data_IF_968409407134
#
_entry.id   IF_968409407134
#
_cell.length_a   1.000
_cell.length_b   1.000
_cell.length_c   1.000
_cell.angle_alpha   90.00
_cell.angle_beta   90.00
_cell.angle_gamma   90.00
#
_symmetry.space_group_name_H-M   'P 1'
#
loop_
_entity.id
_entity.type
_entity.pdbx_description
1 polymer ?
#
# COMPACT_ATOMS: atom_id res chain seq x y z
N UNK A 1 -22.53 23.41 13.46
CA UNK A 1 -22.36 21.96 13.89
C UNK A 1 -21.46 21.87 14.66
N UNK A 2 -22.02 20.96 15.39
CA UNK A 2 -21.02 20.58 16.79
C UNK A 2 -19.40 19.71 16.08
N UNK A 3 -18.79 19.74 16.02
CA UNK A 3 -17.57 18.85 15.78
C UNK A 3 -17.15 18.12 16.50
N UNK A 4 -16.79 16.66 16.26
CA UNK A 4 -16.62 15.69 17.42
C UNK A 4 -14.95 15.47 17.36
N UNK A 5 -14.64 15.59 18.52
CA UNK A 5 -13.35 15.63 18.97
C UNK A 5 -12.02 14.68 18.18
N UNK A 6 -12.85 13.28 17.53
CA UNK A 6 -12.08 12.18 17.39
C UNK A 6 -12.23 11.83 15.82
N UNK A 7 -13.57 12.41 15.38
CA UNK A 7 -13.89 12.55 13.92
C UNK A 7 -14.02 13.10 13.44
N UNK A 8 -14.01 14.51 14.03
CA UNK A 8 -14.40 16.45 13.35
C UNK A 8 -15.26 16.01 12.25
N UNK A 9 -15.05 16.39 10.94
CA UNK A 9 -16.04 17.08 10.32
C UNK A 9 -16.82 15.28 9.62
N UNK A 10 -16.08 14.09 9.76
CA UNK A 10 -16.63 12.65 9.25
C UNK A 10 -17.99 12.33 9.79
N UNK A 11 -18.91 12.04 9.20
CA UNK A 11 -20.48 11.89 9.49
C UNK A 11 -20.50 10.29 10.01
N UNK A 12 -21.34 10.31 11.21
CA UNK A 12 -21.30 9.10 12.23
C UNK A 12 -21.29 7.59 11.68
N UNK A 13 -22.15 7.63 10.26
CA UNK A 13 -22.04 6.17 9.86
C UNK A 13 -20.82 5.14 8.51
N UNK A 14 -19.86 6.48 8.85
CA UNK A 14 -18.52 5.78 8.53
C UNK A 14 -17.29 5.79 9.79
N UNK A 15 -17.58 5.83 10.82
CA UNK A 15 -16.96 5.68 11.76
C UNK A 15 -16.43 4.69 11.79
N UNK A 16 -17.26 3.68 12.12
CA UNK A 16 -16.72 2.50 12.10
C UNK A 16 -15.80 1.37 11.03
N UNK A 17 -16.00 2.23 9.78
CA UNK A 17 -15.87 1.77 8.56
C UNK A 17 -14.17 2.81 8.91
N UNK A 18 -14.25 3.80 9.49
CA UNK A 18 -13.09 4.32 9.51
C UNK A 18 -11.95 3.89 10.41
N UNK A 19 -12.59 3.50 11.85
CA UNK A 19 -11.90 2.19 12.67
C UNK A 19 -11.50 1.21 12.37
N UNK A 20 -11.78 0.68 10.88
CA UNK A 20 -11.45 -0.79 10.49
C UNK A 20 -10.02 -0.08 9.34
N UNK A 21 -10.15 0.93 8.97
CA UNK A 21 -9.13 1.63 7.95
C UNK A 21 -7.80 1.84 9.24
N UNK A 22 -8.36 2.46 10.22
CA UNK A 22 -6.98 2.46 11.18
C UNK A 22 -6.62 1.53 11.91
N UNK A 23 -7.15 0.59 11.96
CA UNK A 23 -6.97 -0.93 12.49
C UNK A 23 -5.76 -1.52 11.36
N UNK A 24 -6.18 -1.29 9.88
CA UNK A 24 -5.25 -1.81 8.99
C UNK A 24 -4.03 -1.09 8.93
N UNK A 25 -4.14 0.14 8.68
CA UNK A 25 -2.92 0.86 8.68
C UNK A 25 -2.08 0.44 10.19
N UNK A 26 -2.68 0.23 11.43
CA UNK A 26 -1.86 0.41 12.47
C UNK A 26 -1.15 -1.14 12.40
N UNK A 27 -1.63 -1.86 11.72
CA UNK A 27 -1.33 -3.53 11.07
C UNK A 27 -0.03 -3.46 10.16
N UNK A 28 0.24 -2.21 9.11
CA UNK A 28 1.18 -2.16 8.75
C UNK A 28 2.25 -1.52 9.30
N UNK A 29 1.57 -0.26 10.41
CA UNK A 29 2.88 0.25 11.19
C UNK A 29 3.45 -0.77 12.11
N UNK A 30 2.62 -1.65 12.40
CA UNK A 30 3.78 -2.57 13.25
C UNK A 30 4.64 -3.13 12.87
N UNK A 31 5.20 -3.85 11.47
CA UNK A 31 5.84 -3.74 10.67
C UNK A 31 7.30 -3.42 11.17
N UNK A 32 7.13 -2.02 10.92
CA UNK A 32 7.88 -1.05 11.30
C UNK A 32 8.48 -0.46 13.12
N UNK A 33 7.49 -0.50 13.73
CA UNK A 33 7.55 -0.48 15.00
C UNK A 33 7.83 -1.41 16.13
N UNK A 34 7.19 -2.54 15.67
CA UNK A 34 7.41 -3.43 16.67
C UNK A 34 8.58 -4.76 16.42
N UNK A 35 9.61 -4.72 17.89
CA UNK A 35 10.86 -5.10 17.66
C UNK A 35 11.09 -6.50 17.08
N UNK A 36 9.54 -7.62 17.00
CA UNK A 36 9.57 -8.81 16.52
C UNK A 36 9.92 -8.63 14.84
N UNK A 37 9.79 -7.74 14.29
CA UNK A 37 10.26 -7.37 12.89
C UNK A 37 11.39 -6.48 12.50
N UNK A 38 12.58 -6.48 13.63
CA UNK A 38 13.63 -5.88 13.66
C UNK A 38 14.59 -6.16 12.49
N UNK A 39 14.54 -7.61 12.25
CA UNK A 39 15.28 -8.43 11.15
C UNK A 39 14.80 -7.37 9.63
N UNK A 40 13.67 -7.46 9.74
CA UNK A 40 13.61 -6.58 8.64
C UNK A 40 14.37 -5.07 8.08
N UNK A 41 14.54 -4.47 9.29
CA UNK A 41 15.30 -3.18 9.27
C UNK A 41 17.28 -3.47 9.36
N UNK A 42 17.05 -4.37 10.17
CA UNK A 42 18.59 -4.27 10.55
C UNK A 42 19.53 -5.68 10.03
N UNK A 43 20.20 -5.93 9.47
CA UNK A 43 21.16 -7.19 9.04
C UNK A 43 22.24 -7.01 9.26
N UNK A 44 22.74 -8.59 9.73
CA UNK A 44 24.22 -8.60 10.65
C UNK A 44 25.10 -9.21 9.36
N UNK A 45 26.36 -8.75 8.90
CA UNK A 45 26.95 -9.75 8.07
C UNK A 45 28.00 -9.97 8.96
N UNK A 46 29.06 -11.20 8.66
CA UNK A 46 29.91 -12.02 9.30
C UNK A 46 31.01 -11.23 8.09
N UNK A 47 32.11 -10.47 8.96
CA UNK A 47 33.54 -10.11 8.00
C UNK A 47 34.16 -10.65 7.99
N UNK A 48 35.03 -11.24 6.96
CA UNK A 48 35.99 -12.16 6.83
C UNK A 48 37.36 -11.72 7.80
N UNK A 49 37.55 -10.28 7.58
CA UNK A 49 38.48 -9.81 8.97
C UNK A 49 38.04 -8.09 8.93
N UNK A 50 38.45 -7.26 9.61
CA UNK A 50 38.13 -6.00 9.70
C UNK A 50 38.72 -5.24 9.00
N UNK A 51 39.71 -5.91 8.11
CA UNK A 51 40.26 -4.61 7.19
C UNK A 51 39.70 -5.03 5.99
N UNK A 52 38.33 -5.98 5.70
CA UNK A 52 38.12 -6.05 4.14
C UNK A 52 37.29 -4.98 4.02
N UNK A 53 36.72 -4.43 4.88
CA UNK A 53 35.89 -3.24 4.12
C UNK A 53 36.50 -2.10 4.12
N UNK A 54 36.55 -1.64 2.18
CA UNK A 54 37.70 -0.73 1.97
C UNK A 54 36.98 1.28 2.72
N UNK A 55 37.87 2.22 3.41
CA UNK A 55 37.19 3.24 3.52
C UNK A 55 36.21 3.34 2.80
N UNK A 56 35.31 4.56 2.88
CA UNK A 56 34.23 4.68 2.58
C UNK A 56 33.24 3.60 1.37
N UNK A 57 33.41 2.11 1.05
CA UNK A 57 32.84 1.69 0.06
C UNK A 57 31.23 1.14 0.86
N UNK A 58 30.15 1.15 0.46
CA UNK A 58 29.01 0.75 0.18
C UNK A 58 29.12 -0.33 1.03
N UNK A 59 28.08 -1.14 1.70
CA UNK A 59 27.88 -2.44 1.78
C UNK A 59 27.43 -3.41 0.42
N UNK A 60 26.78 -2.70 0.24
CA UNK A 60 26.23 -3.54 -1.64
C UNK A 60 27.46 -3.87 -2.42
N UNK A 61 28.44 -2.90 -2.34
CA UNK A 61 29.83 -2.88 -3.51
C UNK A 61 30.40 -3.90 -2.68
N UNK A 62 30.50 -3.93 -1.34
CA UNK A 62 31.89 -4.62 -0.57
C UNK A 62 30.60 -6.22 -0.86
N UNK A 63 29.36 -6.63 -0.71
CA UNK A 63 29.01 -7.94 -1.00
C UNK A 63 29.30 -8.99 -2.55
N UNK A 64 28.70 -7.72 -3.58
CA UNK A 64 28.90 -7.83 -4.89
C UNK A 64 30.77 -8.23 -5.09
N UNK A 65 31.48 -7.57 -4.67
CA UNK A 65 33.00 -7.92 -4.39
C UNK A 65 33.47 -8.89 -3.82
N UNK A 66 32.68 -9.22 -2.84
CA UNK A 66 33.01 -10.63 -2.13
C UNK A 66 32.14 -11.90 -2.83
N UNK A 67 31.46 -11.41 -3.99
CA UNK A 67 30.72 -12.59 -4.39
C UNK A 67 29.52 -13.05 -3.84
N UNK A 68 29.13 -12.34 -2.61
CA UNK A 68 27.87 -12.43 -1.96
C UNK A 68 26.42 -12.38 -2.06
N UNK A 69 26.36 -12.70 -3.48
CA UNK A 69 25.13 -12.61 -4.58
C UNK A 69 24.06 -12.59 -3.52
N UNK A 70 23.89 -13.48 -3.03
CA UNK A 70 22.36 -14.07 -2.16
C UNK A 70 22.62 -13.09 -0.66
N UNK A 71 23.26 -13.03 0.18
CA UNK A 71 23.73 -12.09 1.02
C UNK A 71 22.87 -10.60 0.32
N UNK A 72 23.44 -9.74 -0.96
CA UNK A 72 23.86 -8.73 -1.08
C UNK A 72 21.79 -8.56 -1.70
N UNK A 73 21.29 -9.65 -2.47
CA UNK A 73 20.07 -9.96 -2.79
C UNK A 73 18.98 -9.79 -1.87
N UNK A 74 18.80 -10.34 -0.98
CA UNK A 74 18.10 -10.55 0.52
C UNK A 74 18.42 -9.21 1.03
N UNK A 75 19.65 -8.64 1.20
CA UNK A 75 19.56 -7.36 1.75
C UNK A 75 18.34 -6.27 0.66
N UNK A 76 18.96 -5.97 -0.31
CA UNK A 76 18.47 -5.35 -1.41
C UNK A 76 16.40 -5.21 -1.12
N UNK A 77 16.30 -6.41 -1.31
CA UNK A 77 14.97 -6.91 -0.73
C UNK A 77 14.28 -6.59 0.46
N UNK A 78 14.99 -6.67 1.08
CA UNK A 78 14.43 -6.13 2.83
C UNK A 78 14.25 -5.12 2.70
N UNK A 79 15.03 -4.09 2.41
CA UNK A 79 15.62 -2.68 2.70
C UNK A 79 14.39 -2.24 1.35
N UNK A 80 13.99 -2.65 0.53
CA UNK A 80 12.83 -1.97 -0.86
C UNK A 80 11.78 -2.36 0.38
N UNK A 81 11.27 -3.60 0.47
CA UNK A 81 10.01 -3.82 1.20
C UNK A 81 10.16 -3.00 2.57
N UNK A 82 10.81 -3.08 3.76
CA UNK A 82 11.07 -2.29 4.73
C UNK A 82 10.15 -0.31 3.86
N UNK A 83 11.29 0.52 3.47
CA UNK A 83 10.88 1.54 2.75
C UNK A 83 9.73 1.39 2.17
N UNK A 84 9.09 0.64 1.55
CA UNK A 84 7.91 0.81 0.77
C UNK A 84 6.69 0.46 1.95
N UNK A 85 6.72 0.15 2.91
CA UNK A 85 5.86 -0.06 4.20
C UNK A 85 6.07 1.01 5.10
N UNK A 86 7.22 2.01 5.18
CA UNK A 86 7.21 3.04 5.93
C UNK A 86 6.64 4.28 4.86
N UNK A 87 6.67 4.55 3.41
CA UNK A 87 6.08 5.22 2.62
C UNK A 87 4.38 4.92 2.85
N UNK A 88 4.15 3.86 2.72
CA UNK A 88 2.41 2.98 2.94
C UNK A 88 2.11 3.91 3.95
N UNK A 89 2.50 3.63 5.15
CA UNK A 89 2.11 3.93 6.48
C UNK A 89 2.06 5.31 6.56
N UNK A 90 2.83 6.54 6.01
CA UNK A 90 3.02 7.99 6.12
C UNK A 90 1.56 8.22 5.19
N UNK A 91 1.70 7.77 3.60
CA UNK A 91 0.34 8.55 3.00
C UNK A 91 -0.94 7.66 3.61
N UNK A 92 -1.14 6.54 4.05
CA UNK A 92 -1.96 5.98 4.80
C UNK A 92 -2.80 6.82 5.52
N UNK A 93 -1.80 6.86 7.09
CA UNK A 93 -2.23 8.04 8.34
C UNK A 93 -2.63 8.99 7.57
N UNK A 94 -1.72 10.16 6.69
CA UNK A 94 -2.44 10.98 6.31
C UNK A 94 -3.44 11.27 4.99
N UNK A 95 -3.86 10.48 4.54
CA UNK A 95 -4.83 10.24 4.03
C UNK A 95 -6.14 10.35 4.78
N UNK A 96 -6.28 9.61 5.65
CA UNK A 96 -7.05 9.13 7.10
C UNK A 96 -7.12 10.01 7.78
N UNK A 97 -6.39 10.86 7.74
CA UNK A 97 -6.35 12.58 9.13
C UNK A 97 -7.21 13.34 7.98
N UNK A 98 -6.87 13.39 6.49
CA UNK A 98 -7.32 14.64 5.86
C UNK A 98 -8.52 14.46 5.47
N UNK A 99 -9.24 12.93 5.42
CA UNK A 99 -10.42 12.40 5.20
C UNK A 99 -11.63 13.23 6.73
N UNK A 100 -11.14 12.50 7.55
CA UNK A 100 -11.59 13.58 8.91
C UNK A 100 -11.96 14.99 9.22
N UNK A 101 -10.96 15.26 8.51
CA UNK A 101 -10.86 16.85 8.20
C UNK A 101 -11.45 17.41 7.20
N UNK A 102 -12.20 16.34 5.93
CA UNK A 102 -13.14 16.98 4.83
C UNK A 102 -12.32 17.72 3.95
N UNK A 103 -11.04 17.39 3.80
CA UNK A 103 -9.82 17.26 2.98
C UNK A 103 -10.00 16.13 1.69
N UNK A 104 -11.07 16.10 1.01
CA UNK A 104 -10.94 14.70 0.04
C UNK A 104 -9.90 15.09 -0.25
N UNK A 105 -9.73 15.89 -1.32
CA UNK A 105 -8.85 16.04 -2.46
C UNK A 105 -7.29 15.96 -2.21
N UNK A 106 -7.19 16.22 -0.69
CA UNK A 106 -5.93 15.72 -0.20
C UNK A 106 -5.61 14.18 0.07
N UNK A 107 -7.18 13.45 0.53
CA UNK A 107 -7.30 12.19 0.50
C UNK A 107 -6.50 11.39 -0.54
N UNK A 108 -7.41 11.34 -1.84
CA UNK A 108 -7.79 11.10 -2.57
C UNK A 108 -6.34 11.22 -3.49
N UNK A 109 -5.67 12.12 -3.14
CA UNK A 109 -4.05 12.49 -3.88
C UNK A 109 -3.19 11.57 -3.14
N UNK A 110 -3.25 11.63 -1.43
CA UNK A 110 -2.34 10.48 -1.26
C UNK A 110 -2.87 9.34 -1.19
N UNK A 111 -3.78 8.62 -1.50
CA UNK A 111 -4.14 7.30 -1.55
C UNK A 111 -3.40 6.93 -2.88
N UNK A 112 -2.91 7.47 -3.97
CA UNK A 112 -2.36 6.79 -5.11
C UNK A 112 -1.04 6.09 -4.71
N UNK A 113 -0.81 6.93 -3.96
CA UNK A 113 0.76 6.16 -3.40
C UNK A 113 0.85 4.91 -3.21
N UNK A 114 -0.19 4.34 -2.11
CA UNK A 114 -0.27 3.08 -1.26
C UNK A 114 -0.78 1.71 -2.25
N UNK A 115 -1.92 2.48 -3.30
CA UNK A 115 -2.66 1.25 -3.90
C UNK A 115 -2.36 1.07 -5.51
N UNK A 116 -2.02 2.58 -6.05
CA UNK A 116 -1.69 2.86 -7.58
C UNK A 116 -0.26 2.61 -7.77
N UNK A 117 0.72 3.09 -6.87
CA UNK A 117 2.35 2.59 -7.48
C UNK A 117 2.95 1.45 -6.39
N UNK A 118 2.31 1.80 -5.42
CA UNK A 118 3.37 0.47 -4.08
C UNK A 118 2.72 -1.21 -4.19
N UNK A 119 1.44 -1.02 -4.84
CA UNK A 119 0.88 -2.37 -4.24
C UNK A 119 1.37 -3.30 -5.58
N UNK A 120 1.47 -2.50 -6.90
CA UNK A 120 2.21 -2.88 -7.74
C UNK A 120 3.54 -3.97 -8.11
N UNK A 121 4.24 -2.92 -6.98
CA UNK A 121 5.60 -3.10 -6.66
C UNK A 121 5.99 -4.45 -5.55
N UNK A 122 4.68 -4.33 -4.84
CA UNK A 122 4.74 -5.74 -3.85
C UNK A 122 4.90 -7.10 -4.27
N UNK A 123 3.11 -6.86 -5.10
CA UNK A 123 2.56 -7.85 -6.06
C UNK A 123 4.35 -8.02 -6.81
N UNK A 124 5.05 -7.36 -7.31
CA UNK A 124 6.18 -8.13 -8.35
C UNK A 124 7.26 -8.60 -7.47
N UNK A 125 7.16 -8.03 -6.01
CA UNK A 125 8.20 -8.84 -4.53
C UNK A 125 7.86 -10.35 -4.96
N UNK A 126 7.26 -10.34 -5.10
CA UNK A 126 6.34 -11.69 -4.12
C UNK A 126 6.15 -13.06 -5.59
N UNK A 127 6.07 -12.40 -6.71
CA UNK A 127 6.15 -13.08 -8.22
C UNK A 127 6.46 -12.69 -9.06
N UNK A 128 7.43 -11.63 -9.00
CA UNK A 128 8.01 -11.67 -10.42
C UNK A 128 9.45 -12.06 -10.48
N UNK A 129 10.20 -12.76 -10.58
CA UNK A 129 11.57 -13.64 -9.96
C UNK A 129 12.71 -13.20 -11.16
N UNK A 130 12.23 -11.87 -12.24
CA UNK A 130 13.21 -11.30 -12.71
C UNK A 130 13.13 -9.58 -11.62
N UNK A 131 12.37 -9.47 -10.86
CA UNK A 131 12.41 -7.78 -10.57
C UNK A 131 13.25 -7.64 -9.63
N UNK A 132 14.31 -8.19 -9.02
CA UNK A 132 15.32 -7.76 -8.07
C UNK A 132 16.31 -7.97 -9.07
N UNK A 133 16.37 -8.68 -10.17
CA UNK A 133 17.77 -8.79 -10.83
C UNK A 133 17.08 -7.24 -11.79
N UNK A 134 16.35 -6.52 -12.63
CA UNK A 134 15.97 -5.63 -13.39
C UNK A 134 16.40 -4.50 -12.34
N UNK A 135 15.84 -4.33 -11.07
CA UNK A 135 15.93 -3.42 -10.27
C UNK A 135 17.64 -3.06 -9.95
N UNK A 136 18.29 -4.10 -9.70
CA UNK A 136 19.50 -3.87 -9.64
C UNK A 136 20.65 -3.66 -10.92
N UNK A 137 20.35 -3.97 -12.58
CA UNK A 137 21.34 -3.99 -13.24
C UNK A 137 20.47 -3.48 -14.50
N UNK A 138 19.17 -2.60 -14.68
CA UNK A 138 18.58 -2.22 -15.65
C UNK A 138 18.42 -0.67 -15.12
N UNK A 139 19.04 0.19 -15.99
CA UNK A 139 18.91 1.91 -15.18
C UNK A 139 17.92 2.25 -15.68
N UNK A 140 16.56 1.67 -17.09
CA UNK A 140 15.76 2.36 -17.06
C UNK A 140 13.91 1.59 -16.95
N UNK A 141 14.95 1.00 -15.94
CA UNK A 141 13.41 -0.25 -15.12
C UNK A 141 12.52 0.70 -14.36
N UNK A 142 11.53 0.60 -14.98
CA UNK A 142 10.16 1.43 -14.17
C UNK A 142 9.66 0.29 -13.07
N UNK A 143 9.96 0.48 -11.98
CA UNK A 143 9.30 -0.77 -10.80
C UNK A 143 8.10 -0.71 -10.75
N UNK A 144 7.27 0.28 -11.38
CA UNK A 144 5.64 0.31 -11.22
C UNK A 144 4.93 -0.08 -12.84
N UNK A 145 5.91 0.21 -13.55
CA UNK A 145 5.19 -0.11 -14.95
C UNK A 145 4.72 -1.56 -15.13
N UNK A 146 3.35 -2.00 -15.15
CA UNK A 146 2.93 -3.28 -15.22
C UNK A 146 1.77 -3.07 -16.29
N UNK A 147 1.84 -4.07 -17.73
CA UNK A 147 0.83 -4.18 -18.43
C UNK A 147 -0.49 -4.90 -17.33
N UNK A 148 -1.43 -4.06 -18.22
CA UNK A 148 -3.14 -4.69 -17.55
C UNK A 148 -2.82 -5.86 -17.47
N UNK A 149 -2.84 -7.25 -18.35
CA UNK A 149 -2.76 -8.54 -18.51
C UNK A 149 -1.63 -9.29 -17.34
N UNK A 150 -0.53 -8.85 -16.98
CA UNK A 150 -0.01 -8.91 -16.15
C UNK A 150 -0.17 -8.45 -14.17
N UNK A 151 -0.36 -7.28 -14.53
CA UNK A 151 -1.32 -6.35 -13.02
C UNK A 151 -2.07 -8.04 -12.78
N UNK A 152 -3.61 -8.34 -13.62
CA UNK A 152 -4.57 -9.03 -13.33
C UNK A 152 -3.98 -10.36 -13.14
N UNK A 153 -2.62 -11.16 -13.82
CA UNK A 153 -2.47 -12.17 -13.42
C UNK A 153 -1.25 -12.22 -12.18
N UNK A 154 -0.81 -11.32 -11.55
CA UNK A 154 -0.12 -10.91 -10.31
C UNK A 154 -1.11 -11.10 -9.19
N UNK A 155 -2.58 -9.74 -9.36
CA UNK A 155 -3.73 -9.46 -8.50
C UNK A 155 -3.77 -11.28 -8.03
N UNK A 156 -4.17 -12.22 -9.35
CA UNK A 156 -4.85 -13.52 -9.45
C UNK A 156 -3.94 -14.60 -8.74
N UNK A 157 -2.38 -14.23 -8.54
CA UNK A 157 -1.50 -15.22 -7.95
C UNK A 157 -1.59 -14.69 -6.50
N UNK A 158 -1.46 -13.52 -6.15
CA UNK A 158 -2.02 -13.36 -4.57
C UNK A 158 -3.42 -13.39 -4.16
N UNK A 159 -4.05 -13.44 -4.52
CA UNK A 159 -5.45 -14.09 -4.09
C UNK A 159 -5.18 -15.37 -3.13
N UNK A 160 -4.54 -16.05 -3.99
CA UNK A 160 -4.48 -17.30 -3.16
C UNK A 160 -3.67 -17.67 -1.92
N UNK A 161 -2.64 -16.31 -1.69
CA UNK A 161 -2.45 -16.30 -0.38
C UNK A 161 -3.21 -15.67 1.16
N UNK A 162 -4.09 -14.88 0.56
CA UNK A 162 -5.37 -14.27 0.93
C UNK A 162 -6.05 -15.20 2.06
N UNK A 163 -6.30 -14.44 3.43
CA UNK A 163 -7.98 -15.23 4.31
C UNK A 163 -8.36 -14.52 4.48
N UNK A 164 -8.18 -13.35 4.65
CA UNK A 164 -9.38 -12.38 5.40
C UNK A 164 -10.38 -11.76 3.80
N UNK A 165 -9.16 -11.72 2.55
CA UNK A 165 -9.83 -11.64 1.29
C UNK A 165 -10.40 -12.42 0.22
N UNK A 166 -10.61 -13.61 0.62
CA UNK A 166 -10.48 -14.34 -0.14
C UNK A 166 -12.16 -14.41 -0.81
N UNK A 167 -12.91 -14.01 -0.28
CA UNK A 167 -14.29 -13.45 -0.92
C UNK A 167 -13.97 -12.22 -2.61
N UNK A 168 -12.96 -11.71 -2.67
CA UNK A 168 -12.24 -10.84 -3.46
C UNK A 168 -12.02 -11.78 -4.92
N UNK A 169 -12.23 -10.86 -6.29
CA UNK A 169 -11.65 -11.25 -7.68
C UNK A 169 -10.77 -10.72 -7.80
N UNK A 170 -9.99 -10.97 -8.74
CA UNK A 170 -9.08 -10.29 -9.92
C UNK A 170 -9.39 -9.08 -10.22
N UNK A 171 -10.25 -9.15 -11.14
CA UNK A 171 -11.23 -8.36 -11.18
C UNK A 171 -11.92 -7.37 -11.01
N UNK A 172 -12.70 -7.04 -9.66
CA UNK A 172 -12.86 -6.63 -9.07
C UNK A 172 -11.67 -5.49 -8.36
N UNK A 173 -10.21 -6.07 -7.92
CA UNK A 173 -9.25 -5.22 -7.85
C UNK A 173 -9.07 -4.60 -8.68
N UNK A 174 -8.95 -5.31 -9.95
CA UNK A 174 -8.45 -4.33 -10.63
C UNK A 174 -9.42 -3.18 -11.30
N UNK A 175 -10.62 -3.59 -11.40
CA UNK A 175 -11.68 -2.29 -11.50
C UNK A 175 -11.70 -1.57 -10.73
N UNK A 176 -11.78 -1.73 -9.37
CA UNK A 176 -11.39 -0.76 -8.23
C UNK A 176 -9.92 0.21 -8.66
N UNK A 177 -9.12 -0.60 -8.80
CA UNK A 177 -7.94 0.32 -8.67
C UNK A 177 -7.25 0.54 -10.11
N UNK A 178 -7.37 0.19 -10.96
CA UNK A 178 -6.52 0.08 -11.78
C UNK A 178 -7.24 0.24 -13.29
N UNK A 179 -9.06 0.31 -13.54
CA UNK A 179 -9.61 0.71 -14.95
C UNK A 179 -9.68 1.86 -15.22
N UNK A 180 -8.61 2.16 -16.02
CA UNK A 180 -9.02 3.80 -16.35
C UNK A 180 -10.07 3.90 -17.53
N UNK A 181 -11.14 2.78 -17.65
CA UNK A 181 -11.97 2.48 -18.71
C UNK A 181 -13.82 2.99 -17.38
N UNK A 182 -13.00 3.06 -16.27
CA UNK A 182 -14.22 2.85 -14.94
C UNK A 182 -14.07 4.26 -14.43
N UNK A 183 -14.78 5.33 -14.50
CA UNK A 183 -14.89 6.66 -13.87
C UNK A 183 -14.57 6.51 -12.49
N UNK A 184 -14.60 5.40 -12.05
CA UNK A 184 -14.66 5.64 -10.54
C UNK A 184 -13.41 4.73 -9.54
N UNK A 185 -12.85 4.26 -10.86
CA UNK A 185 -11.67 3.53 -10.02
C UNK A 185 -11.01 4.60 -9.61
N UNK A 186 -9.91 4.09 -8.49
CA UNK A 186 -9.04 4.62 -7.98
C UNK A 186 -7.88 5.63 -8.55
N UNK A 187 -7.35 4.92 -9.44
CA UNK A 187 -6.86 5.35 -10.58
C UNK A 187 -7.29 6.65 -10.98
N UNK A 188 -8.40 6.95 -11.21
CA UNK A 188 -9.22 7.72 -11.98
C UNK A 188 -9.61 8.82 -11.03
N UNK A 189 -9.72 8.59 -9.44
CA UNK A 189 -10.10 9.67 -8.54
C UNK A 189 -8.95 9.83 -7.94
N UNK A 190 -7.97 9.63 -8.20
CA UNK A 190 -6.65 9.97 -7.90
C UNK A 190 -5.96 11.03 -8.85
N UNK A 191 -5.98 10.58 -9.71
CA UNK A 191 -5.52 11.56 -11.39
C UNK A 191 -7.01 12.72 -10.88
N UNK A 192 -8.10 12.80 -10.69
CA UNK A 192 -8.57 14.27 -10.48
C UNK A 192 -8.36 14.91 -9.69
N UNK A 193 -7.60 14.13 -7.97
CA UNK A 193 -7.49 15.00 -6.68
C UNK A 193 -5.97 15.20 -7.14
N UNK A 194 -5.15 14.94 -7.88
CA UNK A 194 -3.61 15.54 -8.29
C UNK A 194 -3.76 16.45 -9.34
N UNK A 195 -4.42 16.35 -10.45
CA UNK A 195 -4.46 17.70 -11.47
C UNK A 195 -5.56 18.27 -11.08
N UNK A 196 -5.28 19.38 -11.58
CA UNK A 196 -6.55 20.98 -12.08
C UNK A 196 -7.32 20.27 -12.73
N UNK A 197 -7.31 19.98 -13.63
CA UNK A 197 -8.28 19.13 -14.78
C UNK A 197 -7.49 18.37 -15.54
N UNK A 198 -8.44 17.23 -15.93
CA UNK A 198 -7.89 15.91 -16.73
C UNK A 198 -8.65 16.14 -18.22
N UNK A 199 -7.55 15.73 -19.48
CA UNK A 199 -8.09 16.34 -20.67
C UNK A 199 -7.46 14.99 -21.36
N UNK A 200 -6.74 14.08 -21.12
CA UNK A 200 -6.14 12.56 -21.81
C UNK A 200 -7.31 11.35 -21.70
N UNK A 201 -8.40 11.23 -20.61
CA UNK A 201 -8.89 10.03 -20.31
C UNK A 201 -10.71 10.64 -20.18
N UNK A 202 -11.44 10.23 -21.38
CA UNK A 202 -12.67 10.47 -21.35
C UNK A 202 -13.47 10.62 -20.54
N UNK A 203 -12.97 8.83 -19.23
CA UNK A 203 -13.77 8.38 -18.44
C UNK A 203 -13.46 9.29 -16.95
N UNK A 204 -12.19 10.05 -17.11
CA UNK A 204 -12.15 11.22 -15.82
C UNK A 204 -12.00 12.22 -16.28
N UNK A 205 -12.67 13.06 -17.90
CA UNK A 205 -12.47 14.01 -18.11
C UNK A 205 -13.14 15.53 -17.17
N UNK A 206 -12.46 16.71 -16.93
CA UNK A 206 -13.17 17.45 -16.29
C UNK A 206 -14.31 18.21 -17.22
N UNK A 207 -15.03 18.52 -16.32
CA UNK A 207 -16.41 19.16 -17.35
C UNK A 207 -15.91 20.61 -17.84
N UNK A 208 -16.92 21.06 -18.22
CA UNK A 208 -16.62 22.20 -18.97
C UNK A 208 -16.46 23.80 -17.84
N UNK A 209 -15.98 24.55 -17.11
CA UNK A 209 -15.74 25.36 -16.49
C UNK A 209 -15.95 24.86 -14.94
N UNK A 210 -15.37 23.45 -15.16
CA UNK A 210 -14.76 22.80 -13.38
C UNK A 210 -13.04 22.52 -13.59
N UNK A 211 -12.70 22.45 -12.33
CA UNK A 211 -11.12 22.16 -11.78
C UNK A 211 -11.10 20.94 -10.57
N UNK A 212 -12.39 19.83 -11.32
CA UNK A 212 -11.96 18.68 -10.38
C UNK A 212 -12.62 18.66 -9.03
N UNK A 213 -12.20 18.56 -7.89
CA UNK A 213 -12.63 18.45 -6.81
C UNK A 213 -12.00 19.83 -6.25
N UNK A 214 -11.83 21.10 -6.50
CA UNK A 214 -11.32 21.87 -5.95
C UNK A 214 -13.14 22.72 -6.00
N UNK A 215 -14.22 22.62 -7.18
CA UNK A 215 -15.19 22.71 -7.10
C UNK A 215 -16.02 21.72 -6.02
N UNK A 216 -15.86 20.80 -5.71
CA UNK A 216 -16.53 19.86 -4.92
C UNK A 216 -17.74 20.71 -3.96
N UNK A 217 -18.85 20.22 -4.36
CA UNK A 217 -19.86 20.43 -3.49
C UNK A 217 -20.08 19.72 -2.23
N UNK A 218 -20.98 19.92 -1.48
CA UNK A 218 -21.17 19.19 -0.65
C UNK A 218 -21.79 17.70 -0.54
N UNK A 219 -22.87 17.31 -1.72
CA UNK A 219 -22.93 16.15 -2.08
C UNK A 219 -21.62 15.43 -3.00
N UNK A 220 -20.70 15.79 -3.66
CA UNK A 220 -19.47 15.24 -4.31
C UNK A 220 -18.97 15.11 -3.01
N UNK A 221 -18.74 15.83 -2.06
CA UNK A 221 -18.12 15.71 -0.59
C UNK A 221 -18.42 13.82 -0.02
N UNK A 222 -19.72 14.26 -0.29
CA UNK A 222 -20.31 12.67 0.68
C UNK A 222 -20.58 11.46 -0.47
N UNK A 223 -20.52 12.01 -1.89
CA UNK A 223 -20.12 10.66 -2.93
C UNK A 223 -19.11 10.29 -2.39
N UNK A 224 -17.83 10.73 -2.41
CA UNK A 224 -16.30 10.73 -2.20
C UNK A 224 -16.01 9.64 -0.76
N UNK A 225 -16.67 10.30 0.45
CA UNK A 225 -16.66 9.80 1.50
C UNK A 225 -17.51 8.39 1.71
N UNK A 226 -18.51 8.31 0.83
CA UNK A 226 -19.54 6.99 0.53
C UNK A 226 -18.22 6.15 -0.07
N UNK A 227 -17.65 6.54 -1.54
CA UNK A 227 -16.93 5.25 -2.19
C UNK A 227 -15.78 5.16 -1.23
N UNK A 228 -14.92 6.23 -0.20
CA UNK A 228 -13.83 5.84 0.40
C UNK A 228 -14.13 5.00 1.60
N UNK A 229 -15.77 4.99 2.09
CA UNK A 229 -15.59 3.75 3.25
C UNK A 229 -16.60 2.72 2.65
N UNK A 230 -16.84 2.66 1.41
CA UNK A 230 -16.66 1.43 0.89
C UNK A 230 -15.86 0.83 0.78
N UNK A 231 -15.24 1.00 0.03
CA UNK A 231 -13.95 0.58 -0.79
C UNK A 231 -12.80 0.52 -0.42
N UNK A 232 -12.16 1.45 0.21
CA UNK A 232 -10.57 1.73 1.28
C UNK A 232 -10.70 0.79 2.05
N UNK A 233 -11.84 0.22 2.91
CA UNK A 233 -11.94 -0.86 3.98
C UNK A 233 -10.99 -1.94 3.76
N UNK A 234 -11.92 -2.53 2.59
CA UNK A 234 -11.27 -3.58 1.62
C UNK A 234 -10.46 -3.64 0.98
N UNK A 235 -9.96 -2.38 0.47
CA UNK A 235 -8.85 -2.39 -0.21
C UNK A 235 -7.79 -2.72 0.59
N UNK A 236 -7.27 -1.83 2.04
CA UNK A 236 -6.65 -1.58 3.36
C UNK A 236 -6.48 -3.33 3.60
N UNK A 237 -7.46 -4.55 3.65
CA UNK A 237 -7.41 -5.63 4.29
C UNK A 237 -7.24 -6.36 3.20
N UNK A 238 -6.51 -6.25 2.28
CA UNK A 238 -6.08 -6.80 1.06
C UNK A 238 -4.88 -6.15 0.47
N UNK A 239 -4.32 -5.00 0.72
CA UNK A 239 -2.85 -4.44 1.10
C UNK A 239 -2.08 -5.40 2.33
N UNK A 240 -2.74 -5.02 3.52
CA UNK A 240 -2.32 -6.02 4.14
C UNK A 240 -1.46 -7.68 4.29
N UNK A 241 -2.53 -8.25 3.51
CA UNK A 241 -2.15 -9.27 3.24
C UNK A 241 -2.02 -9.62 2.14
N UNK A 242 -1.63 -8.21 1.56
CA UNK A 242 0.18 -8.84 0.16
C UNK A 242 0.61 -8.43 1.43
N UNK A 243 1.26 -7.57 1.66
CA UNK A 243 2.43 -7.15 2.68
C UNK A 243 2.69 -8.18 3.39
N UNK A 244 1.91 -8.99 4.41
CA UNK A 244 2.29 -10.28 5.60
C UNK A 244 3.14 -11.21 4.58
N UNK A 245 2.46 -11.41 3.61
CA UNK A 245 3.24 -13.18 3.02
C UNK A 245 4.80 -12.67 2.42
N UNK A 246 5.39 -10.95 2.37
CA UNK A 246 5.98 -10.74 2.11
C UNK A 246 7.06 -10.69 3.26
N UNK A 247 6.69 -9.86 4.36
CA UNK A 247 7.66 -9.55 5.30
C UNK A 247 7.49 -10.92 6.34
N UNK A 248 6.95 -11.72 5.87
CA UNK A 248 6.89 -13.17 6.66
C UNK A 248 7.59 -14.75 6.18
N UNK A 249 7.78 -14.15 4.88
CA UNK A 249 8.87 -14.92 3.86
C UNK A 249 10.58 -14.59 4.20
N UNK A 250 10.51 -13.19 4.93
CA UNK A 250 12.16 -12.55 5.14
C UNK A 250 12.93 -12.57 6.85
N UNK A 251 11.79 -12.99 7.54
CA UNK A 251 12.00 -13.05 9.17
C UNK A 251 11.44 -14.22 9.57
N UNK A 252 12.17 -14.40 11.11
CA UNK A 252 11.25 -15.92 11.45
C UNK A 252 10.58 -14.91 12.57
N UNK A 253 9.64 -15.36 12.70
CA UNK A 253 8.06 -14.84 13.61
C UNK A 253 7.82 -16.18 14.81
N UNK A 254 7.72 -15.68 15.72
CA UNK A 254 7.08 -16.41 17.05
C UNK A 254 5.81 -17.28 16.33
N UNK A 255 5.70 -18.53 17.06
CA UNK A 255 4.65 -19.66 16.90
C UNK A 255 3.06 -18.85 17.32
N UNK A 256 2.36 -18.90 16.44
CA UNK A 256 0.74 -18.30 16.69
C UNK A 256 0.57 -16.65 16.50
N UNK A 257 1.77 -16.03 16.03
CA UNK A 257 2.15 -14.73 15.40
C UNK A 257 0.42 -14.23 14.63
N UNK A 258 0.23 -14.65 13.64
CA UNK A 258 -0.14 -14.83 12.58
C UNK A 258 -1.57 -14.77 13.26
N UNK A 259 -1.83 -16.13 14.16
CA UNK A 259 -3.29 -16.53 14.83
C UNK A 259 -3.77 -14.81 15.62
N UNK A 260 -2.99 -14.11 16.37
CA UNK A 260 -3.13 -12.91 16.96
C UNK A 260 -4.01 -11.86 16.16
N UNK A 261 -2.91 -11.60 14.61
CA UNK A 261 -3.72 -10.75 14.37
C UNK A 261 -4.51 -11.21 13.19
N UNK A 262 -4.75 -11.97 13.09
CA UNK A 262 -6.56 -12.88 12.48
C UNK A 262 -7.53 -12.71 13.69
N UNK A 263 -7.08 -13.03 14.80
CA UNK A 263 -8.57 -12.48 16.32
C UNK A 263 -8.54 -11.21 16.11
N UNK A 264 -7.62 -9.92 16.07
CA UNK A 264 -7.79 -8.67 16.05
C UNK A 264 -8.81 -8.27 15.14
N UNK A 265 -8.32 -8.67 13.75
CA UNK A 265 -9.43 -8.59 12.31
C UNK A 265 -10.64 -8.74 12.76
N UNK A 266 -11.26 -10.17 13.16
CA UNK A 266 -12.26 -10.43 13.60
C UNK A 266 -13.09 -9.81 14.72
N UNK A 267 -12.16 -9.74 15.98
CA UNK A 267 -12.91 -8.83 16.64
C UNK A 267 -14.01 -7.48 16.39
N UNK A 268 -12.92 -6.59 15.61
CA UNK A 268 -13.15 -5.10 15.14
C UNK A 268 -14.56 -5.66 14.30
N UNK A 269 -14.12 -6.88 13.32
CA UNK A 269 -15.10 -7.00 12.41
C UNK A 269 -16.59 -7.49 12.87
N UNK A 270 -16.49 -8.07 13.93
CA UNK A 270 -17.60 -8.78 14.74
C UNK A 270 -18.33 -7.63 15.42
N UNK A 271 -17.85 -6.77 15.72
CA UNK A 271 -17.68 -5.86 17.00
C UNK A 271 -18.83 -4.55 15.99
N UNK A 272 -18.84 -4.84 14.79
CA UNK A 272 -19.62 -3.97 13.94
C UNK A 272 -20.91 -4.75 13.29
N UNK A 273 -21.32 -5.71 14.19
CA UNK A 273 -22.23 -6.65 13.42
C UNK A 273 -23.26 -6.54 14.33
N UNK A 274 -23.00 -5.89 15.70
CA UNK A 274 -24.20 -6.32 16.50
C UNK A 274 -24.80 -4.58 17.02
#
# INVERSE_FOLDING_TARGET
MNLDNEYLYLPEKYWNKHKQCELFVRQIEEFIVDETYNELRYQKFDLESENDLKEDEHIFDYLLRKEKFEEHDNFVRKSLVDALIIDVCYFLQEALAASKRKRLTVTFSLLRKPFVYHLPVFLRLLFDDEFLNNFNNKETFDVNYLKEEKKKELIKESLSLLLGAKSLTEEEIYEWIFNQNNPDSLINLTNKALHLSTTRNKNNKTEIQNLNFIFSNQDDIENLWSYLYTYIPILLLYLVEVIEPLVFAMIDLPENFYENRLKERILIMTKNVC
#
